data_IF_630698126700
#
_entry.id   IF_630698126700
#
_cell.length_a   1.000
_cell.length_b   1.000
_cell.length_c   1.000
_cell.angle_alpha   90.00
_cell.angle_beta   90.00
_cell.angle_gamma   90.00
#
_symmetry.space_group_name_H-M   'P 1'
#
loop_
_entity.id
_entity.type
_entity.pdbx_description
1 polymer ?
#
# COMPACT_ATOMS: atom_id res chain seq x y z
N UNK A 1 -58.77 1.55 13.06
CA UNK A 1 -59.23 2.71 13.50
C UNK A 1 -58.07 3.66 13.39
N UNK A 2 -57.89 4.46 12.69
CA UNK A 2 -57.85 5.99 12.71
C UNK A 2 -57.26 6.43 13.88
N UNK A 3 -55.85 7.33 13.63
CA UNK A 3 -56.10 8.73 13.19
C UNK A 3 -55.52 9.17 14.49
N UNK A 4 -54.01 9.86 14.40
CA UNK A 4 -53.76 11.12 13.47
C UNK A 4 -54.13 12.58 14.14
N UNK A 5 -53.20 13.25 14.13
CA UNK A 5 -53.55 15.03 14.22
C UNK A 5 -52.65 15.93 15.25
N UNK A 6 -51.31 15.81 15.28
CA UNK A 6 -51.43 17.97 14.74
C UNK A 6 -51.12 18.80 15.62
N UNK A 7 -50.31 19.44 15.90
CA UNK A 7 -50.08 20.39 14.62
C UNK A 7 -48.97 22.12 15.56
N UNK A 8 -48.24 22.09 14.28
CA UNK A 8 -47.99 23.62 13.61
C UNK A 8 -47.49 24.45 14.53
N UNK A 9 -46.02 25.66 13.63
CA UNK A 9 -46.59 26.74 13.07
C UNK A 9 -45.31 27.81 13.83
N UNK A 10 -44.72 28.65 12.87
CA UNK A 10 -45.04 29.24 11.99
C UNK A 10 -43.65 30.38 11.78
N UNK A 11 -42.89 30.37 10.87
CA UNK A 11 -42.69 31.64 9.98
C UNK A 11 -42.24 32.96 10.74
N UNK A 12 -40.86 33.20 10.26
CA UNK A 12 -40.97 34.58 9.07
C UNK A 12 -39.56 34.71 8.23
N UNK A 13 -39.55 35.83 7.16
CA UNK A 13 -39.11 35.60 6.23
C UNK A 13 -39.24 37.40 5.80
N UNK A 14 -38.61 38.46 5.85
CA UNK A 14 -38.41 39.38 5.11
C UNK A 14 -36.71 39.73 4.92
N UNK A 15 -36.62 40.08 3.44
CA UNK A 15 -36.40 41.12 2.36
C UNK A 15 -35.02 41.82 2.75
N UNK A 16 -34.55 42.71 1.83
CA UNK A 16 -34.30 42.81 0.62
C UNK A 16 -32.91 44.19 0.32
N UNK A 17 -32.22 44.08 -0.63
CA UNK A 17 -31.02 44.91 -1.33
C UNK A 17 -30.68 45.92 -1.08
N UNK A 18 -29.91 46.81 -1.35
CA UNK A 18 -28.53 47.30 -1.41
C UNK A 18 -28.88 49.08 -1.21
N UNK A 19 -27.16 49.20 -1.21
CA UNK A 19 -26.80 50.41 -1.62
C UNK A 19 -25.49 50.91 -1.78
N UNK A 20 -25.42 51.94 -2.71
CA UNK A 20 -23.90 52.42 -3.43
C UNK A 20 -23.09 53.26 -2.85
N UNK A 21 -21.70 53.70 -3.25
CA UNK A 21 -21.29 54.52 -2.94
C UNK A 21 -19.73 54.23 -1.67
N UNK A 22 -18.59 54.60 -2.18
CA UNK A 22 -18.06 55.11 -3.01
C UNK A 22 -16.62 55.81 -1.89
N UNK A 23 -15.77 56.65 -2.83
CA UNK A 23 -14.42 57.38 -2.50
C UNK A 23 -13.56 56.49 -1.30
N UNK A 24 -12.23 56.96 -2.03
CA UNK A 24 -10.73 56.04 -1.28
C UNK A 24 -10.16 57.26 -0.66
N UNK A 25 -9.41 56.86 0.33
CA UNK A 25 -8.29 57.32 0.97
C UNK A 25 -6.71 56.93 0.55
N UNK A 26 -6.21 57.54 0.45
CA UNK A 26 -4.90 57.52 0.25
C UNK A 26 -3.70 55.96 0.55
N UNK A 27 -2.88 55.59 0.42
CA UNK A 27 -1.14 55.07 0.81
C UNK A 27 -0.83 55.61 2.41
N UNK A 28 -0.13 54.75 2.93
CA UNK A 28 0.72 55.02 3.85
C UNK A 28 1.34 53.57 3.54
N UNK A 29 2.66 53.69 2.68
CA UNK A 29 3.54 52.60 2.80
C UNK A 29 4.64 52.63 3.59
N UNK A 30 4.53 51.74 5.04
CA UNK A 30 5.31 51.75 6.32
C UNK A 30 6.32 50.41 5.60
N UNK A 31 7.43 51.15 5.02
CA UNK A 31 8.83 50.23 5.46
C UNK A 31 9.27 49.92 6.75
N UNK A 32 8.20 48.45 7.08
CA UNK A 32 8.80 47.81 8.49
C UNK A 32 10.07 46.62 7.55
N UNK A 33 11.28 47.67 8.08
CA UNK A 33 12.11 46.77 7.76
C UNK A 33 12.40 45.05 9.45
N UNK A 34 11.72 44.20 8.64
CA UNK A 34 11.43 43.01 9.49
C UNK A 34 12.75 42.53 9.47
N UNK A 35 13.60 42.67 10.63
CA UNK A 35 15.14 41.80 10.80
C UNK A 35 14.64 40.27 11.13
N UNK A 36 14.34 39.80 10.43
CA UNK A 36 14.70 38.43 10.55
C UNK A 36 15.83 37.74 11.06
N UNK A 37 15.94 37.47 12.56
CA UNK A 37 16.45 37.01 13.54
C UNK A 37 16.49 35.52 13.49
N UNK A 38 17.28 35.04 12.29
CA UNK A 38 17.68 33.65 12.09
C UNK A 38 18.23 32.91 12.91
N UNK A 39 17.42 32.70 14.13
CA UNK A 39 17.80 31.94 15.71
C UNK A 39 18.35 30.77 14.60
N UNK A 40 19.39 30.18 14.42
CA UNK A 40 19.99 28.59 14.52
C UNK A 40 19.09 27.50 15.07
N UNK A 41 18.28 27.50 14.61
CA UNK A 41 17.67 25.94 14.99
C UNK A 41 18.92 25.16 14.78
N UNK A 42 19.76 24.22 16.24
CA UNK A 42 20.31 23.59 15.88
C UNK A 42 19.89 22.49 15.07
N UNK A 43 20.27 22.28 14.08
CA UNK A 43 19.55 20.86 13.36
C UNK A 43 20.29 19.68 14.51
N UNK A 44 19.34 18.72 14.75
CA UNK A 44 19.96 17.65 14.81
C UNK A 44 20.70 16.85 13.87
N UNK A 45 21.53 16.00 13.50
CA UNK A 45 21.10 15.66 12.58
C UNK A 45 21.14 14.21 12.89
N UNK A 46 19.83 13.46 11.82
CA UNK A 46 19.20 12.37 12.09
C UNK A 46 20.07 11.46 12.12
N UNK A 47 21.80 11.35 12.35
CA UNK A 47 22.20 10.47 12.77
C UNK A 47 22.74 10.59 14.11
N UNK A 48 22.60 11.31 14.32
CA UNK A 48 22.60 11.52 16.38
C UNK A 48 21.67 10.77 16.92
N UNK A 49 20.12 10.28 16.12
CA UNK A 49 19.55 9.86 16.91
C UNK A 49 19.87 8.35 17.03
N UNK A 50 19.86 7.74 17.94
CA UNK A 50 20.63 6.35 18.89
C UNK A 50 19.06 5.26 19.06
N UNK A 51 18.80 4.82 18.77
CA UNK A 51 17.77 4.07 18.86
C UNK A 51 17.76 2.30 19.83
N UNK A 52 18.33 2.22 20.90
CA UNK A 52 17.86 0.66 21.34
C UNK A 52 16.92 -0.04 20.95
N UNK A 53 17.13 -1.40 20.76
CA UNK A 53 16.26 -2.00 20.35
C UNK A 53 15.48 -2.64 21.44
N UNK A 54 16.11 -2.60 22.36
CA UNK A 54 15.46 -3.79 23.36
C UNK A 54 15.52 -2.96 24.61
N UNK A 55 14.99 -1.72 24.41
CA UNK A 55 14.70 -0.29 25.17
C UNK A 55 13.10 -0.11 24.94
N UNK A 56 12.51 0.13 25.84
CA UNK A 56 11.39 0.16 26.09
C UNK A 56 10.35 1.40 25.08
N UNK A 57 11.67 2.46 24.89
CA UNK A 57 11.11 3.39 24.00
C UNK A 57 11.68 3.05 22.66
N UNK A 58 12.24 2.32 21.98
CA UNK A 58 12.38 1.77 21.07
C UNK A 58 11.37 1.83 19.54
N UNK A 59 10.31 1.93 19.78
CA UNK A 59 8.92 2.23 18.98
C UNK A 59 9.45 4.13 18.94
N UNK A 60 9.25 4.14 19.77
CA UNK A 60 8.82 6.01 19.89
C UNK A 60 10.33 6.44 19.46
N UNK A 61 11.81 6.22 19.53
CA UNK A 61 12.46 6.47 19.14
C UNK A 61 12.60 5.95 17.30
N UNK A 62 12.22 5.06 17.03
CA UNK A 62 12.16 4.88 15.45
C UNK A 62 11.36 5.40 15.12
N UNK A 63 10.06 6.20 15.37
CA UNK A 63 9.07 6.78 14.80
C UNK A 63 9.54 8.04 14.57
N UNK A 64 10.10 8.95 15.44
CA UNK A 64 11.40 9.91 15.72
C UNK A 64 12.00 10.18 14.72
N UNK A 65 12.86 9.04 14.26
CA UNK A 65 14.30 9.16 13.45
C UNK A 65 13.63 8.69 12.01
N UNK A 66 12.46 8.20 11.83
CA UNK A 66 11.94 8.19 10.66
C UNK A 66 11.15 9.46 10.35
N UNK A 67 11.13 9.78 10.85
CA UNK A 67 10.59 11.66 10.94
C UNK A 67 11.50 12.19 10.67
N UNK A 68 12.74 12.16 11.42
CA UNK A 68 13.42 13.36 10.90
C UNK A 68 14.15 12.88 9.73
N UNK A 69 14.33 11.77 9.24
CA UNK A 69 14.76 11.21 7.81
C UNK A 69 13.38 11.86 6.74
N UNK A 70 12.41 11.94 7.31
CA UNK A 70 11.53 12.40 6.12
C UNK A 70 11.57 13.54 5.67
N UNK A 71 11.60 14.96 6.45
CA UNK A 71 11.75 16.04 6.81
C UNK A 71 13.00 16.59 6.43
N UNK A 72 13.92 15.58 5.98
CA UNK A 72 15.34 15.77 5.53
C UNK A 72 14.90 15.63 4.26
N UNK A 73 14.23 14.20 3.35
CA UNK A 73 14.00 13.84 2.45
C UNK A 73 12.89 15.31 1.78
N UNK A 74 12.13 16.02 2.87
CA UNK A 74 11.16 16.69 2.04
C UNK A 74 12.09 18.12 1.78
N UNK A 75 12.56 18.58 2.32
CA UNK A 75 14.07 19.30 2.53
C UNK A 75 15.20 19.67 1.08
N UNK A 76 15.80 18.22 0.87
CA UNK A 76 16.57 18.14 -0.21
C UNK A 76 15.68 17.98 -1.42
N UNK A 77 14.58 17.31 -1.43
CA UNK A 77 13.30 17.43 -2.78
C UNK A 77 13.24 18.48 -3.45
N UNK A 78 13.23 19.64 -2.24
CA UNK A 78 12.76 21.36 -2.39
C UNK A 78 14.21 22.09 -3.60
N UNK A 79 15.41 21.03 -3.14
CA UNK A 79 16.54 21.94 -3.24
C UNK A 79 17.41 20.92 -4.21
N UNK A 80 16.52 19.28 -4.83
CA UNK A 80 16.90 18.68 -5.67
C UNK A 80 17.25 18.81 -7.37
N UNK A 81 18.56 19.22 -7.61
CA UNK A 81 18.89 19.63 -8.60
C UNK A 81 20.01 18.88 -9.08
N UNK A 82 20.57 18.15 -7.91
CA UNK A 82 22.21 17.31 -8.50
C UNK A 82 22.08 15.89 -7.75
N UNK A 83 23.07 15.63 -8.60
CA UNK A 83 23.20 13.62 -8.39
C UNK A 83 24.31 13.72 -6.89
N UNK A 84 24.73 14.23 -6.26
CA UNK A 84 24.68 14.30 -4.61
C UNK A 84 22.99 14.45 -3.87
N UNK A 85 22.28 15.23 -4.44
CA UNK A 85 20.72 15.46 -3.62
C UNK A 85 20.21 14.14 -4.11
N UNK A 86 20.22 13.72 -5.43
CA UNK A 86 19.53 12.57 -5.55
C UNK A 86 20.13 11.11 -4.95
N UNK A 87 21.49 11.25 -4.75
CA UNK A 87 21.85 10.40 -3.92
C UNK A 87 21.27 10.07 -2.44
N UNK A 88 21.45 11.57 -1.91
CA UNK A 88 21.30 11.94 -0.71
C UNK A 88 19.76 11.18 -0.04
N UNK A 89 19.24 11.54 -1.12
CA UNK A 89 17.42 11.58 -0.85
C UNK A 89 17.26 9.27 -0.99
N UNK A 90 17.80 8.85 -2.51
CA UNK A 90 17.59 7.79 -1.99
C UNK A 90 18.39 6.92 -0.84
N UNK A 91 19.59 7.30 -0.06
CA UNK A 91 20.19 6.59 0.47
C UNK A 91 19.16 7.12 2.32
N UNK A 92 18.44 8.14 2.40
CA UNK A 92 17.86 8.35 2.98
C UNK A 92 16.36 7.52 3.02
N UNK A 93 15.51 7.43 1.89
CA UNK A 93 14.38 6.45 1.98
C UNK A 93 14.69 5.15 2.45
N UNK A 94 16.18 4.56 1.69
CA UNK A 94 16.77 3.11 2.39
C UNK A 94 16.84 2.95 3.37
N UNK A 95 17.10 4.17 4.20
CA UNK A 95 17.81 4.17 5.89
C UNK A 95 16.03 4.24 6.49
N UNK A 96 14.99 4.84 6.21
CA UNK A 96 13.63 4.66 6.89
C UNK A 96 13.12 3.69 5.99
N UNK A 97 13.06 2.83 5.30
CA UNK A 97 12.79 1.45 4.82
C UNK A 97 13.51 0.50 5.88
N UNK A 98 14.85 0.24 5.87
CA UNK A 98 15.41 0.22 6.93
C UNK A 98 14.92 -0.35 8.38
N UNK A 99 14.65 0.90 8.48
CA UNK A 99 14.05 1.41 9.95
C UNK A 99 12.46 0.69 10.35
N UNK A 100 11.62 0.86 9.16
CA UNK A 100 10.28 -0.11 9.14
C UNK A 100 10.25 -1.31 9.41
N UNK A 101 11.50 -2.19 8.43
CA UNK A 101 12.12 -3.71 8.45
C UNK A 101 11.97 -3.31 9.73
N UNK A 102 13.29 -3.25 10.49
CA UNK A 102 13.50 -3.40 11.93
C UNK A 102 12.38 -3.05 12.97
N UNK A 103 11.63 -2.44 12.81
CA UNK A 103 10.69 -2.20 13.42
C UNK A 103 9.53 -3.46 12.89
N UNK A 104 8.94 -3.69 12.10
CA UNK A 104 8.04 -4.66 11.74
C UNK A 104 8.61 -6.29 12.37
N UNK A 105 10.15 -6.53 12.75
CA UNK A 105 10.60 -7.46 12.61
C UNK A 105 10.87 -7.45 14.39
N UNK A 106 10.40 -6.21 14.86
CA UNK A 106 10.41 -6.10 16.33
C UNK A 106 9.33 -6.53 16.76
N UNK A 107 7.62 -6.34 16.25
CA UNK A 107 6.17 -6.58 15.93
C UNK A 107 6.27 -8.02 16.51
N UNK A 108 7.26 -8.65 15.27
CA UNK A 108 6.64 -10.04 15.16
C UNK A 108 7.41 -10.80 16.41
N UNK A 109 8.66 -10.62 16.66
CA UNK A 109 9.17 -10.99 17.49
C UNK A 109 8.18 -11.02 18.97
N UNK A 110 7.95 -10.04 19.16
CA UNK A 110 7.08 -9.53 20.75
C UNK A 110 5.46 -10.35 20.51
N UNK A 111 5.08 -10.36 19.10
CA UNK A 111 3.80 -11.22 18.94
C UNK A 111 3.89 -12.92 18.88
N UNK A 112 5.35 -12.92 18.76
CA UNK A 112 5.71 -14.83 18.80
C UNK A 112 5.59 -15.09 20.20
N UNK A 113 6.21 -14.23 21.07
CA UNK A 113 6.33 -14.32 22.55
C UNK A 113 4.67 -14.15 22.99
N UNK A 114 4.06 -13.37 22.73
CA UNK A 114 3.02 -13.12 23.46
C UNK A 114 2.12 -14.91 22.66
N UNK A 115 2.26 -15.16 21.43
CA UNK A 115 1.71 -16.35 21.29
C UNK A 115 2.09 -17.69 21.97
N UNK A 116 3.39 -17.85 22.11
CA UNK A 116 4.31 -18.69 23.28
C UNK A 116 3.90 -18.63 24.84
N UNK A 117 3.25 -17.35 25.14
CA UNK A 117 2.76 -17.70 26.62
C UNK A 117 1.59 -17.85 26.08
N UNK A 118 0.75 -17.46 25.33
CA UNK A 118 -0.82 -17.81 25.22
C UNK A 118 -0.95 -19.67 24.98
N UNK A 119 0.34 -20.39 24.62
CA UNK A 119 -0.05 -21.73 24.56
C UNK A 119 0.56 -22.27 25.34
N UNK A 120 1.49 -21.86 26.12
CA UNK A 120 1.38 -22.27 27.73
C UNK A 120 0.78 -22.37 28.56
N UNK A 121 -0.61 -21.38 28.24
CA UNK A 121 -1.71 -20.74 29.28
C UNK A 121 -2.69 -21.69 28.63
N UNK A 122 -2.95 -22.35 27.61
CA UNK A 122 -3.64 -22.69 27.04
C UNK A 122 -3.97 -24.42 27.36
N UNK A 123 -2.55 -24.78 27.43
CA UNK A 123 -1.89 -26.73 27.67
C UNK A 123 -2.19 -26.12 29.62
N UNK A 124 -2.20 -25.42 30.01
CA UNK A 124 -2.65 -25.30 31.61
C UNK A 124 -4.16 -25.56 31.55
N UNK A 125 -4.74 -24.50 31.12
CA UNK A 125 -6.14 -25.01 31.09
C UNK A 125 -6.32 -26.33 30.73
N UNK A 126 -6.12 -26.72 29.38
CA UNK A 126 -6.40 -28.10 29.20
C UNK A 126 -6.69 -29.21 29.95
N UNK A 127 -5.08 -28.98 30.60
CA UNK A 127 -4.69 -30.44 31.56
C UNK A 127 -6.08 -30.33 32.99
N UNK A 128 -6.18 -28.59 33.78
CA UNK A 128 -7.01 -28.76 34.57
C UNK A 128 -8.28 -28.82 34.51
N UNK A 129 -8.91 -29.18 33.08
CA UNK A 129 -9.77 -29.28 32.67
C UNK A 129 -10.52 -30.84 32.44
N UNK A 130 -9.44 -30.96 31.78
CA UNK A 130 -8.87 -33.27 31.77
C UNK A 130 -9.27 -33.31 33.00
N UNK A 131 -8.85 -32.86 34.16
CA UNK A 131 -8.70 -33.14 35.77
C UNK A 131 -9.87 -33.04 36.12
N UNK A 132 -10.79 -31.82 35.77
CA UNK A 132 -12.25 -31.74 36.46
C UNK A 132 -13.05 -32.53 35.37
N UNK A 133 -13.00 -32.51 34.36
CA UNK A 133 -13.98 -33.34 33.43
C UNK A 133 -14.13 -34.76 34.47
N UNK A 134 -12.46 -35.35 34.27
CA UNK A 134 -12.23 -36.92 34.79
C UNK A 134 -13.15 -37.28 35.96
N UNK A 135 -12.94 -36.09 37.14
CA UNK A 135 -13.49 -36.06 38.65
C UNK A 135 -14.83 -36.24 38.14
N UNK A 136 -15.63 -35.51 37.58
CA UNK A 136 -16.87 -35.19 37.13
C UNK A 136 -17.56 -36.29 36.51
N UNK A 137 -16.95 -36.99 35.21
CA UNK A 137 -16.86 -38.14 34.88
C UNK A 137 -17.46 -39.28 36.16
N UNK A 138 -16.27 -39.61 36.85
CA UNK A 138 -16.42 -40.60 37.50
C UNK A 138 -17.78 -40.16 39.33
N UNK A 139 -17.52 -39.13 39.17
CA UNK A 139 -19.09 -39.03 40.24
C UNK A 139 -20.40 -38.90 39.48
N UNK A 140 -20.03 -38.92 38.31
CA UNK A 140 -21.59 -39.23 37.30
C UNK A 140 -22.10 -40.61 37.08
N UNK A 141 -20.75 -41.27 37.30
CA UNK A 141 -21.29 -42.71 37.09
C UNK A 141 -21.60 -43.70 38.45
N UNK A 142 -20.78 -43.28 39.31
CA UNK A 142 -21.01 -43.34 40.87
C UNK A 142 -22.59 -43.23 41.11
N UNK A 143 -23.02 -42.13 40.96
CA UNK A 143 -24.23 -41.16 41.34
C UNK A 143 -25.27 -42.61 40.24
N UNK A 144 -25.06 -42.15 38.99
CA UNK A 144 -25.80 -43.33 38.59
C UNK A 144 -25.99 -44.87 39.06
N UNK A 145 -24.95 -45.38 39.64
CA UNK A 145 -24.72 -46.53 40.20
C UNK A 145 -25.66 -46.75 41.30
N UNK A 146 -25.68 -45.37 42.38
CA UNK A 146 -26.27 -45.39 43.25
C UNK A 146 -27.27 -45.36 43.00
N UNK A 147 -28.13 -44.52 42.45
CA UNK A 147 -29.54 -43.87 42.09
C UNK A 147 -30.66 -45.32 41.21
N UNK A 148 -29.41 -46.27 40.50
CA UNK A 148 -30.38 -47.46 40.62
C UNK A 148 -30.92 -48.39 41.46
N UNK A 149 -30.09 -48.06 42.65
CA UNK A 149 -30.70 -48.59 43.68
C UNK A 149 -31.81 -48.11 44.27
N UNK A 150 -33.13 -48.48 44.87
CA UNK A 150 -34.15 -47.68 45.57
C UNK A 150 -33.72 -47.19 46.40
N UNK A 151 -33.75 -46.36 46.52
CA UNK A 151 -33.76 -44.59 47.98
C UNK A 151 -33.98 -45.38 49.18
N UNK A 152 -35.65 -45.40 48.86
CA UNK A 152 -37.04 -45.73 50.15
C UNK A 152 -36.34 -47.02 50.65
N UNK A 153 -36.00 -47.90 49.69
CA UNK A 153 -35.42 -49.18 50.32
C UNK A 153 -34.71 -49.48 51.03
N UNK A 154 -33.30 -48.74 50.63
CA UNK A 154 -32.41 -48.89 51.34
C UNK A 154 -32.48 -47.95 52.81
N UNK A 155 -33.36 -46.81 52.83
CA UNK A 155 -34.00 -46.41 53.88
C UNK A 155 -34.46 -46.84 55.49
N UNK A 156 -35.14 -47.92 54.24
CA UNK A 156 -35.95 -49.04 55.67
C UNK A 156 -35.22 -50.38 56.11
N UNK A 157 -34.05 -50.23 55.19
CA UNK A 157 -32.88 -51.90 55.24
C UNK A 157 -31.79 -51.33 56.37
N UNK A 158 -31.50 -49.89 56.86
CA UNK A 158 -30.41 -50.03 57.76
C UNK A 158 -31.21 -49.44 58.91
N UNK A 159 -30.98 -50.21 59.70
CA UNK A 159 -31.32 -50.76 61.41
C UNK A 159 -31.03 -49.23 62.15
N UNK A 160 -30.59 -48.26 61.86
CA UNK A 160 -30.38 -46.86 62.95
C UNK A 160 -31.01 -45.38 62.41
N UNK A 161 -32.06 -44.95 63.05
CA UNK A 161 -32.24 -43.55 62.09
C UNK A 161 -31.12 -42.75 62.18
N UNK A 162 -29.87 -42.44 62.99
CA UNK A 162 -28.68 -41.81 63.28
C UNK A 162 -28.16 -42.03 62.11
N UNK A 163 -27.94 -43.40 61.30
CA UNK A 163 -26.94 -43.32 60.28
C UNK A 163 -28.30 -43.10 58.64
N UNK A 164 -29.08 -42.86 58.42
CA UNK A 164 -29.91 -42.66 57.66
C UNK A 164 -29.95 -41.18 57.66
N UNK A 165 -29.74 -40.21 58.34
CA UNK A 165 -30.10 -38.81 58.60
C UNK A 165 -28.18 -38.55 58.12
N UNK A 166 -27.06 -39.06 58.82
CA UNK A 166 -25.89 -38.84 58.21
C UNK A 166 -25.82 -39.14 56.52
N UNK A 167 -26.16 -40.25 56.18
CA UNK A 167 -26.49 -40.50 54.73
C UNK A 167 -27.32 -39.43 53.84
N UNK A 168 -27.96 -39.18 54.55
CA UNK A 168 -29.05 -38.20 53.68
C UNK A 168 -28.19 -36.87 54.00
N UNK A 169 -27.38 -36.36 54.49
CA UNK A 169 -26.35 -34.83 54.90
C UNK A 169 -25.49 -35.09 54.10
N UNK A 170 -24.00 -36.75 54.11
CA UNK A 170 -23.80 -36.56 52.48
C UNK A 170 -24.30 -36.81 51.59
N UNK A 171 -25.00 -37.07 51.11
CA UNK A 171 -25.28 -37.08 49.86
C UNK A 171 -25.60 -35.57 49.16
N UNK A 172 -26.41 -34.94 50.14
CA UNK A 172 -26.18 -33.46 49.89
C UNK A 172 -25.25 -32.64 49.96
N UNK A 173 -23.87 -33.08 50.92
CA UNK A 173 -22.70 -32.38 50.26
C UNK A 173 -22.19 -32.65 49.38
N UNK A 174 -22.16 -33.94 48.74
CA UNK A 174 -21.76 -34.34 47.42
C UNK A 174 -22.12 -33.90 46.50
N UNK A 175 -23.69 -33.63 46.24
CA UNK A 175 -24.33 -32.98 45.48
C UNK A 175 -23.56 -31.18 45.09
N UNK A 176 -23.63 -30.57 46.62
CA UNK A 176 -22.51 -29.63 46.85
C UNK A 176 -21.66 -29.63 46.05
N UNK A 177 -20.92 -29.73 46.49
CA UNK A 177 -19.51 -30.43 45.94
C UNK A 177 -19.66 -30.28 44.13
N UNK A 178 -19.98 -31.10 44.04
CA UNK A 178 -20.62 -31.56 42.82
C UNK A 178 -20.98 -30.66 41.59
N UNK A 179 -22.19 -29.92 41.94
CA UNK A 179 -22.46 -28.49 41.34
C UNK A 179 -21.29 -27.35 41.38
N UNK A 180 -20.51 -27.12 42.56
CA UNK A 180 -19.13 -26.49 42.42
C UNK A 180 -18.15 -26.49 41.46
N UNK A 181 -18.24 -28.31 41.39
CA UNK A 181 -17.30 -28.71 40.57
C UNK A 181 -17.31 -28.49 38.96
N UNK A 182 -18.38 -28.58 38.23
CA UNK A 182 -19.00 -28.75 37.34
C UNK A 182 -18.93 -26.46 37.15
N UNK A 183 -19.74 -25.64 37.93
CA UNK A 183 -19.44 -24.43 37.59
C UNK A 183 -17.57 -24.33 37.22
N UNK A 184 -16.98 -24.43 38.01
CA UNK A 184 -15.60 -24.22 37.66
C UNK A 184 -14.90 -24.84 36.28
N UNK A 185 -15.53 -26.09 36.44
CA UNK A 185 -15.10 -26.64 35.02
C UNK A 185 -15.57 -25.63 33.70
N UNK A 186 -17.16 -25.25 33.93
CA UNK A 186 -17.52 -24.36 32.65
C UNK A 186 -16.98 -22.84 32.24
N UNK A 187 -16.43 -22.13 33.74
CA UNK A 187 -16.04 -21.20 33.83
C UNK A 187 -14.36 -21.49 33.11
N UNK A 188 -13.65 -22.38 33.34
CA UNK A 188 -12.45 -22.92 33.27
C UNK A 188 -12.63 -23.41 31.15
N UNK A 189 -13.56 -23.57 30.56
CA UNK A 189 -13.66 -23.87 29.33
C UNK A 189 -14.00 -22.83 28.54
N UNK A 190 -15.02 -21.91 29.68
CA UNK A 190 -15.02 -20.45 28.92
C UNK A 190 -13.77 -19.26 28.84
N UNK A 191 -13.05 -19.81 29.72
CA UNK A 191 -11.22 -19.13 29.68
C UNK A 191 -10.68 -19.84 28.37
N UNK A 192 -10.62 -21.00 28.28
CA UNK A 192 -9.90 -21.85 27.16
C UNK A 192 -10.58 -21.42 25.85
N UNK A 193 -11.58 -21.58 26.22
CA UNK A 193 -12.51 -21.44 24.71
C UNK A 193 -12.16 -19.54 24.20
N UNK A 194 -11.88 -18.52 25.06
CA UNK A 194 -11.32 -17.04 24.90
C UNK A 194 -9.78 -16.71 24.77
N UNK A 195 -9.31 -17.81 25.28
CA UNK A 195 -7.55 -17.73 24.79
C UNK A 195 -7.32 -18.04 23.39
N UNK A 196 -7.86 -19.53 23.07
CA UNK A 196 -7.66 -20.05 22.03
C UNK A 196 -7.95 -19.30 20.77
N UNK A 197 -8.89 -18.52 21.04
CA UNK A 197 -9.78 -17.25 20.11
C UNK A 197 -8.88 -16.32 19.61
N UNK A 198 -8.43 -15.91 21.08
CA UNK A 198 -7.09 -14.78 20.83
C UNK A 198 -6.08 -14.97 19.89
N UNK A 199 -5.42 -16.33 20.77
CA UNK A 199 -4.59 -17.27 19.84
C UNK A 199 -4.12 -17.00 18.56
N UNK A 200 -5.91 -17.48 17.93
CA UNK A 200 -6.19 -17.60 16.59
C UNK A 200 -6.08 -16.39 15.78
N UNK A 201 -6.40 -15.06 16.92
CA UNK A 201 -6.51 -13.50 16.38
C UNK A 201 -4.92 -13.38 16.28
N UNK A 202 -4.19 -13.31 16.96
CA UNK A 202 -2.82 -12.91 16.68
C UNK A 202 -1.52 -13.95 15.92
N UNK A 203 -2.23 -15.26 15.56
CA UNK A 203 -1.86 -15.80 14.10
C UNK A 203 -2.17 -14.80 13.46
N UNK A 204 -3.17 -14.62 12.94
CA UNK A 204 -3.55 -14.04 11.95
C UNK A 204 -3.24 -12.55 11.81
N UNK A 205 -2.63 -12.12 12.86
CA UNK A 205 -1.45 -10.69 12.98
C UNK A 205 -0.76 -10.88 12.44
N UNK A 206 -0.67 -12.27 12.79
CA UNK A 206 1.30 -12.56 12.90
C UNK A 206 1.41 -12.63 11.28
N UNK A 207 0.91 -13.22 10.66
CA UNK A 207 0.73 -13.80 9.06
C UNK A 207 0.69 -12.60 8.16
N UNK A 208 0.12 -11.50 8.58
CA UNK A 208 -0.09 -9.78 8.03
C UNK A 208 0.75 -9.56 7.84
N UNK A 209 1.70 -9.06 9.46
CA UNK A 209 2.66 -8.59 9.39
C UNK A 209 4.11 -9.29 8.87
N UNK A 210 4.23 -10.78 8.48
CA UNK A 210 5.02 -11.67 8.07
C UNK A 210 4.88 -11.24 6.39
N UNK A 211 3.60 -11.04 5.57
CA UNK A 211 3.48 -10.50 4.25
C UNK A 211 4.07 -9.19 4.01
N UNK A 212 3.37 -7.97 5.14
CA UNK A 212 4.16 -6.84 5.25
C UNK A 212 5.97 -6.68 5.11
N UNK A 213 6.11 -7.72 5.98
CA UNK A 213 7.58 -7.65 5.88
C UNK A 213 8.29 -8.03 4.69
N UNK A 214 7.74 -8.92 3.93
CA UNK A 214 7.87 -9.03 2.57
C UNK A 214 7.83 -8.31 1.66
N UNK A 215 7.32 -7.35 1.46
CA UNK A 215 6.87 -6.39 0.91
C UNK A 215 7.46 -5.01 0.90
N UNK A 216 8.22 -4.60 2.41
CA UNK A 216 9.16 -3.78 2.98
C UNK A 216 10.67 -4.26 2.39
N UNK A 217 10.52 -5.89 2.44
CA UNK A 217 11.66 -6.10 2.23
C UNK A 217 11.78 -5.90 0.32
N UNK A 218 11.62 -6.26 -0.18
CA UNK A 218 11.05 -6.43 -2.13
C UNK A 218 11.35 -4.91 -2.36
N UNK A 219 10.91 -3.93 -1.41
CA UNK A 219 10.96 -2.54 -1.95
C UNK A 219 12.00 -2.14 -1.39
N UNK A 220 12.60 -2.24 -0.48
CA UNK A 220 14.69 -2.12 0.09
C UNK A 220 15.46 -2.73 -1.43
N UNK A 221 14.93 -3.46 -1.70
CA UNK A 221 15.93 -4.39 -2.58
C UNK A 221 15.49 -3.48 -4.12
N UNK A 222 14.14 -2.99 -4.45
CA UNK A 222 13.94 -2.17 -5.68
C UNK A 222 14.96 -1.15 -5.32
N UNK A 223 14.91 -0.61 -4.38
CA UNK A 223 15.40 1.12 -3.85
C UNK A 223 17.43 0.66 -4.26
N UNK A 224 17.82 -0.29 -3.57
CA UNK A 224 19.36 -0.48 -3.33
C UNK A 224 19.35 -0.49 -5.17
N UNK A 225 18.50 -1.44 -5.77
CA UNK A 225 18.92 -1.26 -7.38
C UNK A 225 19.12 -0.12 -7.40
N UNK A 226 18.35 0.38 -7.74
CA UNK A 226 17.94 1.99 -8.29
C UNK A 226 18.88 3.07 -7.94
N UNK A 227 19.63 3.06 -6.92
CA UNK A 227 20.71 3.08 -6.75
C UNK A 227 21.85 3.05 -7.30
N UNK A 228 22.02 1.73 -7.39
CA UNK A 228 23.21 1.09 -8.08
C UNK A 228 23.39 1.67 -9.62
N UNK A 229 21.94 1.30 -10.21
CA UNK A 229 21.51 1.69 -11.61
C UNK A 229 22.15 3.27 -11.57
N UNK A 230 21.62 4.63 -10.53
CA UNK A 230 21.84 5.40 -10.82
C UNK A 230 23.61 5.95 -11.08
N UNK A 231 24.12 5.13 -10.31
CA UNK A 231 25.46 5.28 -10.02
C UNK A 231 26.20 4.68 -11.24
N UNK A 232 25.33 3.95 -11.92
CA UNK A 232 26.42 3.07 -13.31
C UNK A 232 26.19 3.96 -14.32
N UNK A 233 24.92 4.52 -14.08
CA UNK A 233 24.20 5.49 -15.73
C UNK A 233 25.54 6.95 -15.87
N UNK A 234 25.44 7.61 -14.36
CA UNK A 234 25.61 8.80 -14.33
C UNK A 234 27.13 8.84 -14.21
N UNK A 235 27.93 7.51 -13.64
CA UNK A 235 29.42 7.16 -13.35
C UNK A 235 29.76 8.19 -12.50
N UNK A 236 29.05 8.45 -11.94
CA UNK A 236 29.19 9.57 -10.37
C UNK A 236 29.56 11.22 -11.47
N UNK A 237 28.74 11.30 -12.68
CA UNK A 237 29.39 12.73 -12.97
C UNK A 237 28.07 13.55 -12.83
N UNK A 238 28.07 14.48 -12.79
CA UNK A 238 26.89 15.56 -12.52
C UNK A 238 26.55 16.38 -14.17
N UNK A 239 27.37 16.64 -14.78
CA UNK A 239 27.08 16.44 -16.05
C UNK A 239 25.67 15.34 -17.17
N UNK A 240 25.92 14.25 -16.62
CA UNK A 240 26.09 13.49 -17.27
C UNK A 240 24.44 12.89 -17.06
N UNK A 241 24.68 13.77 -14.86
CA UNK A 241 23.01 13.36 -14.31
C UNK A 241 21.95 14.97 -15.22
N UNK A 242 22.48 15.49 -15.07
CA UNK A 242 22.02 16.98 -15.49
C UNK A 242 21.35 16.78 -17.05
N UNK A 243 21.76 15.96 -17.87
CA UNK A 243 21.62 15.76 -19.36
C UNK A 243 20.37 14.63 -19.46
N UNK A 244 20.52 13.58 -18.31
CA UNK A 244 19.32 12.80 -18.47
C UNK A 244 18.13 13.67 -17.54
N UNK A 245 18.33 14.44 -16.77
CA UNK A 245 16.99 15.27 -16.30
C UNK A 245 16.36 16.07 -17.24
N UNK A 246 17.17 16.58 -18.22
CA UNK A 246 16.40 17.24 -19.14
C UNK A 246 15.89 16.38 -20.41
N UNK A 247 16.46 15.36 -20.46
CA UNK A 247 15.59 14.56 -21.31
C UNK A 247 14.50 13.94 -20.59
N UNK A 248 14.56 13.51 -19.35
CA UNK A 248 12.73 12.67 -18.42
C UNK A 248 12.31 13.76 -18.62
N UNK A 249 12.70 14.86 -18.14
CA UNK A 249 11.54 16.36 -18.29
C UNK A 249 11.04 16.28 -19.64
N UNK A 250 11.96 16.70 -20.51
CA UNK A 250 11.14 17.00 -21.89
C UNK A 250 10.72 15.66 -22.60
N UNK A 251 11.31 14.84 -22.18
CA UNK A 251 10.21 13.31 -22.90
C UNK A 251 8.72 13.29 -22.18
N UNK A 252 8.14 13.48 -20.45
CA UNK A 252 7.35 13.48 -19.76
C UNK A 252 6.41 14.81 -20.50
N UNK A 253 6.97 15.73 -20.71
CA UNK A 253 5.98 16.92 -21.37
C UNK A 253 5.68 16.39 -22.42
N UNK A 254 6.16 16.05 -23.39
CA UNK A 254 6.08 15.26 -25.30
C UNK A 254 5.31 14.36 -24.78
N UNK A 255 4.72 13.50 -23.67
CA UNK A 255 3.72 12.35 -23.48
C UNK A 255 2.55 13.28 -22.93
N UNK A 256 2.69 13.82 -22.00
CA UNK A 256 1.65 14.71 -21.59
C UNK A 256 0.90 15.54 -22.19
N UNK A 257 1.77 15.93 -23.46
CA UNK A 257 1.04 16.82 -24.47
C UNK A 257 -0.08 15.87 -25.69
N UNK A 258 0.61 14.80 -25.63
CA UNK A 258 0.34 13.76 -26.33
C UNK A 258 -1.52 13.13 -26.00
N UNK A 259 -1.06 12.86 -24.88
CA UNK A 259 -2.36 12.18 -23.81
C UNK A 259 -3.05 12.91 -24.35
N UNK A 260 -3.08 14.70 -23.95
CA UNK A 260 -4.43 15.74 -24.30
C UNK A 260 -4.41 16.11 -25.70
N UNK A 261 -4.08 15.62 -26.75
CA UNK A 261 -4.37 15.84 -28.18
C UNK A 261 -4.25 13.91 -29.08
N UNK A 262 -5.00 12.94 -28.47
CA UNK A 262 -4.82 11.89 -29.16
C UNK A 262 -5.64 12.25 -30.42
N UNK A 263 -4.81 11.49 -31.61
CA UNK A 263 -5.17 11.80 -33.12
C UNK A 263 -6.34 10.64 -33.25
N UNK A 264 -5.98 10.26 -34.73
CA UNK A 264 -7.07 9.79 -35.59
C UNK A 264 -7.05 8.52 -34.92
N UNK A 265 -8.20 7.77 -35.04
CA UNK A 265 -8.39 6.72 -34.96
C UNK A 265 -7.92 5.58 -35.93
N UNK A 266 -7.28 4.45 -35.60
CA UNK A 266 -6.41 3.58 -36.67
C UNK A 266 -7.47 2.74 -36.69
N UNK A 267 -7.94 2.07 -35.88
CA UNK A 267 -9.01 0.76 -35.92
C UNK A 267 -8.73 -0.12 -34.89
N UNK A 268 -9.54 -1.44 -34.64
CA UNK A 268 -9.87 -2.34 -33.86
C UNK A 268 -8.64 -2.87 -33.80
N UNK A 269 -8.18 -3.26 -32.47
CA UNK A 269 -6.60 -4.54 -32.74
C UNK A 269 -6.92 -5.50 -31.60
N UNK A 270 -6.07 -6.78 -32.25
CA UNK A 270 -5.98 -7.67 -31.42
C UNK A 270 -5.13 -7.58 -30.46
N UNK A 271 -5.29 -8.41 -29.35
CA UNK A 271 -3.36 -8.51 -28.10
C UNK A 271 -2.99 -9.31 -29.17
N UNK A 272 -1.89 -8.24 -28.76
CA UNK A 272 -0.24 -9.14 -29.57
C UNK A 272 -0.42 -9.05 -31.32
N UNK A 273 -1.25 -8.00 -31.68
CA UNK A 273 -1.05 -7.56 -33.23
C UNK A 273 -0.13 -6.61 -33.36
N UNK A 274 0.56 -6.40 -34.31
CA UNK A 274 1.70 -5.85 -34.45
C UNK A 274 1.24 -4.34 -34.99
N UNK A 275 0.86 -3.42 -34.22
CA UNK A 275 0.22 -2.12 -33.76
C UNK A 275 1.28 -0.68 -34.61
N UNK A 276 2.45 -1.14 -34.49
CA UNK A 276 3.80 -0.10 -34.81
C UNK A 276 5.10 -1.32 -34.58
N UNK A 277 6.10 0.06 -35.19
CA UNK A 277 7.54 -0.60 -35.02
C UNK A 277 8.36 0.67 -34.61
N UNK A 278 9.47 -0.25 -33.48
CA UNK A 278 10.29 0.88 -32.74
C UNK A 278 10.71 2.11 -33.67
N UNK A 279 10.62 2.92 -32.97
CA UNK A 279 11.33 4.60 -33.99
C UNK A 279 12.47 5.50 -32.76
N UNK A 280 12.54 6.42 -32.98
CA UNK A 280 13.61 7.12 -32.54
C UNK A 280 12.97 8.40 -32.49
N UNK A 281 11.96 9.22 -32.55
CA UNK A 281 10.86 10.20 -32.76
C UNK A 281 10.88 11.16 -30.95
N UNK A 282 10.89 12.60 -31.28
CA UNK A 282 10.75 12.80 -30.02
C UNK A 282 11.91 13.85 -29.12
N UNK A 283 11.56 13.33 -27.47
CA UNK A 283 12.73 13.28 -26.68
C UNK A 283 13.37 11.89 -26.32
N UNK A 284 13.99 11.03 -27.33
CA UNK A 284 14.43 10.20 -27.32
C UNK A 284 16.21 9.88 -27.72
N UNK A 285 17.04 9.51 -27.05
CA UNK A 285 18.60 9.63 -27.35
C UNK A 285 19.02 8.36 -28.50
N UNK A 286 17.70 7.07 -28.36
CA UNK A 286 18.32 6.27 -29.21
C UNK A 286 17.24 5.44 -29.37
N UNK A 287 17.08 4.71 -30.54
CA UNK A 287 15.98 3.81 -30.56
C UNK A 287 15.26 2.63 -29.48
N UNK A 288 14.43 2.77 -28.88
CA UNK A 288 13.51 1.81 -27.52
C UNK A 288 11.99 2.44 -27.97
N UNK A 289 11.26 1.66 -27.23
CA UNK A 289 9.53 1.47 -26.62
C UNK A 289 10.08 1.93 -25.40
N UNK A 290 9.02 3.22 -24.99
CA UNK A 290 8.69 3.63 -23.83
C UNK A 290 7.10 3.38 -24.30
N UNK A 291 6.96 2.42 -23.01
CA UNK A 291 5.32 1.62 -22.50
C UNK A 291 4.94 2.08 -21.62
N UNK A 292 3.59 2.64 -21.41
CA UNK A 292 3.14 3.25 -19.97
C UNK A 292 1.62 2.78 -20.57
N UNK A 293 1.41 2.55 -18.68
CA UNK A 293 0.13 1.76 -18.56
C UNK A 293 -1.18 2.56 -17.67
N UNK A 294 -1.99 2.72 -18.03
CA UNK A 294 -3.26 3.34 -17.34
C UNK A 294 -4.17 2.34 -16.64
N UNK A 295 -5.10 2.60 -15.65
CA UNK A 295 -5.53 1.68 -15.25
C UNK A 295 -6.83 3.39 -14.89
N UNK A 296 -8.31 2.85 -14.46
CA UNK A 296 -9.14 3.60 -14.71
C UNK A 296 -9.78 4.76 -16.08
N UNK A 297 -8.79 4.27 -16.99
CA UNK A 297 -8.72 5.47 -18.11
C UNK A 297 -9.78 4.76 -19.47
N UNK A 298 -9.75 5.59 -20.11
CA UNK A 298 -10.45 5.88 -21.47
C UNK A 298 -10.24 6.87 -22.55
N UNK A 299 -10.38 6.86 -23.69
CA UNK A 299 -10.18 7.51 -25.02
C UNK A 299 -11.70 8.11 -25.38
N UNK A 300 -11.61 8.93 -24.93
CA UNK A 300 -13.03 10.24 -25.04
C UNK A 300 -12.41 11.40 -25.79
N UNK A 301 -13.41 12.42 -26.17
CA UNK A 301 -13.25 13.37 -27.58
C UNK A 301 -11.41 13.55 -27.88
N UNK A 302 -10.87 12.83 -28.25
CA UNK A 302 -9.68 12.45 -28.45
C UNK A 302 -8.46 13.09 -27.40
N UNK A 303 -8.84 12.84 -26.09
CA UNK A 303 -8.18 12.69 -25.22
C UNK A 303 -8.20 11.29 -24.42
N UNK A 304 -6.99 11.24 -23.57
CA UNK A 304 -7.09 10.27 -22.55
C UNK A 304 -7.63 10.97 -21.29
N UNK A 305 -9.08 10.29 -20.55
CA UNK A 305 -9.98 10.84 -19.79
C UNK A 305 -10.23 9.45 -18.33
N UNK A 306 -10.13 9.91 -17.27
CA UNK A 306 -11.01 9.21 -16.20
C UNK A 306 -12.06 8.62 -16.72
N UNK A 307 -12.48 7.01 -16.36
CA UNK A 307 -13.66 6.72 -17.16
C UNK A 307 -14.80 7.07 -16.64
N UNK A 308 -14.68 7.39 -15.52
CA UNK A 308 -15.91 7.77 -14.31
C UNK A 308 -15.87 9.45 -14.45
N UNK A 309 -15.38 9.79 -14.31
CA UNK A 309 -15.84 11.19 -14.13
C UNK A 309 -15.32 12.21 -15.44
N UNK A 310 -14.88 11.53 -16.76
CA UNK A 310 -13.94 12.30 -17.32
C UNK A 310 -13.25 13.29 -17.35
N UNK A 311 -12.77 13.59 -16.30
CA UNK A 311 -11.32 14.09 -15.96
C UNK A 311 -10.52 13.99 -16.87
N UNK A 312 -9.29 14.67 -17.67
CA UNK A 312 -8.35 14.25 -18.19
C UNK A 312 -7.13 13.52 -17.17
N UNK A 313 -6.74 12.75 -17.85
CA UNK A 313 -5.80 11.87 -17.14
C UNK A 313 -4.92 12.92 -17.14
N UNK A 314 -4.13 13.22 -15.88
CA UNK A 314 -3.41 14.56 -16.31
C UNK A 314 -2.02 13.98 -15.10
N UNK A 315 -0.94 13.95 -15.31
CA UNK A 315 0.48 13.66 -14.76
C UNK A 315 0.42 14.52 -13.29
N UNK A 316 -0.77 14.78 -12.40
CA UNK A 316 -0.15 14.37 -11.40
C UNK A 316 -0.68 12.69 -10.95
N UNK A 317 0.26 12.41 -10.13
CA UNK A 317 0.34 10.67 -9.66
C UNK A 317 -1.29 10.85 -9.08
N UNK A 318 -1.95 10.78 -10.25
CA UNK A 318 -3.29 10.45 -10.10
C UNK A 318 -3.50 9.01 -9.76
N UNK A 319 -4.01 8.45 -9.11
CA UNK A 319 -4.02 6.72 -9.22
C UNK A 319 -4.17 5.95 -10.42
N UNK A 320 -4.33 6.69 -11.62
CA UNK A 320 -4.38 6.16 -12.66
C UNK A 320 -2.98 5.43 -13.63
N UNK A 321 -1.87 6.10 -13.21
CA UNK A 321 -0.72 5.14 -13.88
C UNK A 321 -0.14 3.68 -12.94
N UNK A 322 0.04 2.89 -13.46
CA UNK A 322 0.26 1.45 -12.98
C UNK A 322 1.52 0.94 -13.71
N UNK A 323 2.19 0.26 -13.28
CA UNK A 323 3.28 -0.71 -13.50
C UNK A 323 3.05 -1.70 -14.32
N UNK A 324 3.29 -1.21 -15.80
CA UNK A 324 3.15 -2.27 -16.88
C UNK A 324 3.47 -3.61 -16.45
N UNK A 325 5.00 -4.15 -15.62
CA UNK A 325 5.35 -5.02 -15.73
C UNK A 325 4.54 -6.32 -14.87
N UNK A 326 4.23 -5.14 -13.76
CA UNK A 326 2.97 -6.50 -12.63
C UNK A 326 2.18 -7.07 -13.64
N UNK A 327 1.45 -6.32 -14.64
CA UNK A 327 0.31 -7.05 -15.27
C UNK A 327 0.83 -7.55 -16.64
N UNK A 328 2.10 -7.28 -17.31
CA UNK A 328 2.68 -8.35 -18.05
C UNK A 328 3.41 -9.79 -17.14
N UNK A 329 3.93 -9.34 -15.99
CA UNK A 329 4.14 -10.55 -15.41
C UNK A 329 2.75 -11.65 -14.92
N UNK A 330 1.87 -10.72 -14.85
CA UNK A 330 0.41 -11.56 -14.39
C UNK A 330 0.08 -12.29 -15.29
N UNK A 331 0.76 -11.97 -16.78
CA UNK A 331 0.05 -12.35 -17.83
C UNK A 331 -1.54 -11.69 -18.67
N UNK A 332 -1.49 -11.13 -17.32
CA UNK A 332 -2.80 -9.45 -18.12
C UNK A 332 -2.17 -9.05 -19.32
N UNK A 333 -0.89 -8.43 -19.47
CA UNK A 333 -0.94 -7.34 -20.75
C UNK A 333 0.33 -8.81 -21.48
N UNK A 334 0.21 -8.46 -22.74
CA UNK A 334 1.46 -9.65 -23.58
C UNK A 334 2.66 -8.81 -23.60
N UNK A 335 3.63 -9.01 -23.23
CA UNK A 335 4.69 -8.23 -23.73
C UNK A 335 4.66 -7.17 -25.09
N UNK A 336 5.11 -6.04 -24.95
CA UNK A 336 4.77 -5.52 -25.97
C UNK A 336 5.90 -5.33 -27.06
N UNK A 337 7.16 -5.71 -26.58
CA UNK A 337 8.56 -5.62 -27.70
C UNK A 337 9.29 -7.17 -27.15
N UNK A 338 8.86 -8.72 -27.93
CA UNK A 338 9.29 -9.32 -27.09
C UNK A 338 10.76 -10.13 -27.49
N UNK A 339 11.31 -10.36 -26.21
CA UNK A 339 12.76 -10.20 -26.41
C UNK A 339 13.48 -9.37 -26.34
N UNK A 340 13.32 -8.07 -25.79
CA UNK A 340 13.88 -7.01 -25.93
C UNK A 340 14.38 -7.14 -23.95
N UNK A 341 15.11 -6.45 -23.44
CA UNK A 341 15.90 -6.21 -22.07
C UNK A 341 14.59 -4.65 -22.14
N UNK A 342 14.53 -4.29 -20.45
CA UNK A 342 14.01 -3.24 -20.05
C UNK A 342 15.96 -2.50 -19.85
N UNK A 343 15.42 -1.31 -19.85
CA UNK A 343 16.37 -0.18 -20.29
C UNK A 343 16.18 0.75 -19.17
N UNK A 344 15.20 1.10 -19.03
CA UNK A 344 14.81 1.75 -17.57
C UNK A 344 13.30 1.60 -17.39
N UNK A 345 12.87 1.33 -15.89
CA UNK A 345 11.88 0.52 -15.01
C UNK A 345 10.88 1.41 -14.99
N UNK A 346 9.98 0.87 -14.22
CA UNK A 346 8.71 2.21 -13.92
C UNK A 346 8.35 2.26 -12.82
N UNK A 347 8.83 3.37 -12.78
CA UNK A 347 8.62 4.17 -11.28
C UNK A 347 9.82 4.10 -10.40
N UNK A 348 10.65 3.56 -11.27
CA UNK A 348 12.25 3.16 -10.60
C UNK A 348 12.39 5.23 -10.13
N UNK A 349 12.24 5.01 -8.91
CA UNK A 349 13.18 6.66 -8.49
C UNK A 349 14.56 6.38 -9.38
N UNK A 350 14.42 7.18 -10.19
CA UNK A 350 15.36 8.23 -11.21
C UNK A 350 15.12 9.27 -10.65
N UNK A 351 16.44 9.90 -10.05
CA UNK A 351 17.03 11.28 -9.53
C UNK A 351 15.67 12.49 -10.70
N UNK A 352 15.24 12.15 -11.93
CA UNK A 352 15.18 12.90 -12.73
C UNK A 352 13.50 13.37 -12.76
N UNK A 353 12.89 12.87 -11.75
CA UNK A 353 11.45 12.60 -12.27
C UNK A 353 11.03 10.56 -11.91
N UNK A 354 10.00 10.84 -12.34
CA UNK A 354 9.43 9.33 -12.47
C UNK A 354 9.24 9.01 -13.85
N UNK A 355 9.97 8.14 -13.99
CA UNK A 355 10.12 7.21 -15.34
C UNK A 355 8.37 6.78 -15.14
N UNK A 356 7.07 6.89 -16.17
CA UNK A 356 5.81 6.86 -15.78
C UNK A 356 5.59 5.31 -16.81
N UNK A 357 6.71 4.74 -17.68
CA UNK A 357 6.64 3.62 -18.52
C UNK A 357 7.84 3.03 -18.46
N UNK A 358 8.27 1.72 -18.90
CA UNK A 358 8.57 0.84 -18.82
C UNK A 358 9.60 1.46 -20.26
N UNK A 359 10.79 0.99 -20.64
CA UNK A 359 11.72 0.93 -21.59
C UNK A 359 12.32 0.24 -21.98
N UNK A 360 11.80 -0.51 -23.60
CA UNK A 360 12.02 -1.85 -23.81
C UNK A 360 13.37 -1.64 -24.78
N UNK A 361 13.93 -2.09 -25.25
CA UNK A 361 15.35 -2.02 -26.28
C UNK A 361 16.09 -3.61 -26.44
N UNK A 362 16.82 -3.84 -27.46
CA UNK A 362 17.83 -5.01 -27.59
C UNK A 362 19.16 -4.24 -27.15
N UNK A 363 19.51 -5.21 -26.71
CA UNK A 363 21.29 -5.02 -25.90
C UNK A 363 22.63 -4.53 -26.96
N UNK A 364 22.22 -5.33 -28.77
CA UNK A 364 22.97 -5.64 -29.51
C UNK A 364 23.21 -4.49 -30.33
N UNK A 365 22.10 -3.81 -30.68
CA UNK A 365 22.60 -1.84 -30.86
C UNK A 365 21.04 -1.49 -31.29
N UNK A 366 21.33 -0.48 -31.49
CA UNK A 366 20.05 0.61 -32.48
C UNK A 366 19.82 0.24 -33.41
N UNK A 367 20.38 -0.50 -34.07
CA UNK A 367 20.18 -1.14 -35.49
C UNK A 367 19.09 -2.28 -35.32
N UNK A 368 19.65 -3.21 -34.54
CA UNK A 368 18.82 -4.40 -34.15
C UNK A 368 17.18 -3.65 -33.47
N UNK A 369 17.07 -2.77 -32.71
CA UNK A 369 16.06 -2.49 -32.22
C UNK A 369 14.96 -1.33 -32.68
N UNK A 370 15.74 -0.66 -33.58
CA UNK A 370 14.74 0.32 -34.73
C UNK A 370 14.06 -0.83 -35.64
N UNK A 371 12.93 -0.69 -35.92
CA UNK A 371 12.30 -1.71 -36.79
C UNK A 371 11.35 -2.97 -36.68
N UNK A 372 12.07 -3.22 -34.86
CA UNK A 372 11.16 -4.11 -34.13
C UNK A 372 9.85 -4.20 -34.69
N UNK A 373 9.04 -5.17 -34.22
CA UNK A 373 7.20 -5.05 -34.21
C UNK A 373 6.93 -4.84 -32.58
N UNK A 374 5.93 -3.56 -32.81
CA UNK A 374 5.76 -3.46 -31.10
C UNK A 374 4.05 -4.06 -30.84
N UNK A 375 3.97 -4.86 -30.93
CA UNK A 375 2.58 -5.70 -30.30
C UNK A 375 1.70 -4.97 -29.12
N UNK A 376 0.25 -4.83 -29.61
CA UNK A 376 -0.66 -4.50 -28.90
C UNK A 376 -0.43 -5.29 -27.43
N UNK A 377 -0.63 -4.58 -26.44
CA UNK A 377 -0.54 -5.21 -24.91
C UNK A 377 -2.18 -6.22 -24.47
N UNK A 378 -3.08 -5.73 -24.88
CA UNK A 378 -4.04 -6.25 -25.26
C UNK A 378 -5.05 -6.07 -26.22
N UNK A 379 -6.38 -6.32 -26.27
CA UNK A 379 -6.94 -6.06 -27.57
C UNK A 379 -7.78 -4.88 -27.14
N UNK A 380 -7.82 -3.93 -28.11
CA UNK A 380 -8.40 -2.47 -28.02
C UNK A 380 -8.70 -2.15 -29.31
N UNK A 381 -8.88 -0.59 -28.96
CA UNK A 381 -8.94 0.49 -30.56
C UNK A 381 -7.83 1.25 -30.12
N UNK A 382 -7.13 1.63 -31.28
CA UNK A 382 -5.96 2.19 -31.31
C UNK A 382 -5.93 3.42 -32.14
N UNK A 383 -5.47 4.36 -31.48
CA UNK A 383 -5.49 5.64 -31.79
C UNK A 383 -3.70 6.32 -32.26
N UNK A 384 -3.51 7.16 -32.78
CA UNK A 384 -2.49 7.91 -33.49
C UNK A 384 -2.23 8.80 -32.20
N UNK A 385 -1.01 9.32 -31.48
CA UNK A 385 -0.44 9.86 -30.83
C UNK A 385 0.42 10.40 -31.01
N UNK A 386 0.92 12.26 -30.95
CA UNK A 386 2.04 13.35 -31.23
C UNK A 386 2.01 13.96 -30.35
N UNK A 387 3.45 14.14 -30.39
CA UNK A 387 3.31 15.77 -29.78
C UNK A 387 3.38 17.22 -31.00
N UNK A 388 2.59 17.94 -30.21
CA UNK A 388 2.25 18.84 -31.37
C UNK A 388 3.57 19.99 -31.38
N UNK A 389 4.91 19.74 -30.78
CA UNK A 389 6.11 20.52 -30.48
C UNK A 389 6.73 19.85 -30.53
N UNK A 390 8.19 20.75 -31.67
CA UNK A 390 9.36 19.89 -31.48
C UNK A 390 10.02 19.77 -29.83
N UNK A 391 10.63 18.31 -29.82
CA UNK A 391 11.29 18.65 -28.41
C UNK A 391 13.33 19.23 -28.58
N UNK A 392 12.57 20.03 -27.31
CA UNK A 392 13.98 20.73 -27.30
C UNK A 392 15.64 20.21 -27.24
N UNK A 393 16.49 20.38 -27.99
CA UNK A 393 17.41 19.04 -27.87
C UNK A 393 17.69 17.86 -28.68
N UNK A 394 16.82 17.39 -29.36
CA UNK A 394 16.24 16.52 -30.10
C UNK A 394 15.70 17.07 -31.69
N UNK A 395 15.63 17.94 -31.92
CA UNK A 395 15.14 18.97 -33.28
C UNK A 395 15.26 17.41 -34.33
N UNK A 396 16.45 16.97 -34.60
CA UNK A 396 16.53 16.05 -35.30
C UNK A 396 15.84 14.68 -35.77
N UNK A 397 15.17 14.18 -34.48
CA UNK A 397 13.98 13.60 -34.45
C UNK A 397 12.96 13.54 -34.35
N UNK A 398 12.68 15.02 -34.84
CA UNK A 398 11.23 15.57 -35.29
C UNK A 398 9.94 15.27 -33.84
N UNK A 399 9.05 15.16 -34.25
CA UNK A 399 7.56 15.16 -33.12
C UNK A 399 7.93 14.13 -32.22
N UNK A 400 7.23 14.37 -31.20
CA UNK A 400 7.21 12.45 -30.68
C UNK A 400 5.89 12.18 -31.02
N UNK A 401 6.12 10.97 -31.41
CA UNK A 401 4.96 9.76 -31.84
C UNK A 401 4.58 8.74 -31.02
N UNK A 402 3.40 8.40 -31.22
CA UNK A 402 3.16 6.90 -30.21
C UNK A 402 1.40 6.79 -30.78
N UNK A 403 1.50 5.55 -30.20
CA UNK A 403 0.40 5.00 -30.21
C UNK A 403 -0.46 4.40 -29.12
N UNK A 404 -1.70 5.39 -28.99
CA UNK A 404 -2.74 4.87 -28.12
C UNK A 404 -3.32 3.76 -28.07
N UNK A 405 -3.55 2.99 -27.21
CA UNK A 405 -4.51 1.69 -27.20
C UNK A 405 -5.81 1.96 -26.40
N UNK A 406 -7.24 2.39 -26.18
CA UNK A 406 -7.85 2.19 -25.30
C UNK A 406 -8.31 0.54 -25.12
N UNK A 407 -8.31 -0.03 -24.61
CA UNK A 407 -8.38 -1.84 -24.17
C UNK A 407 -10.04 -1.59 -24.16
N UNK A 408 -10.91 -0.91 -23.56
CA UNK A 408 -12.62 -0.78 -23.65
C UNK A 408 -12.08 -1.49 -22.15
N UNK A 409 -11.67 -1.99 -21.78
CA UNK A 409 -11.74 -2.55 -19.80
C UNK A 409 -11.20 -1.73 -18.81
N UNK A 410 -11.02 -0.22 -18.96
CA UNK A 410 -11.15 0.64 -18.09
C UNK A 410 -9.31 0.94 -18.28
N UNK A 411 -8.67 -0.30 -19.21
CA UNK A 411 -7.10 0.27 -19.33
C UNK A 411 -6.96 0.71 -20.82
N UNK A 412 -5.86 1.78 -20.56
CA UNK A 412 -5.49 2.39 -22.08
C UNK A 412 -3.90 2.74 -21.69
N UNK A 413 -3.03 2.00 -22.79
CA UNK A 413 -1.93 1.82 -23.32
C UNK A 413 -0.84 2.59 -24.05
N UNK A 414 0.03 3.13 -23.93
CA UNK A 414 0.97 4.09 -24.59
C UNK A 414 2.05 3.49 -25.27
N UNK A 415 2.32 3.76 -26.22
CA UNK A 415 3.78 2.96 -27.08
C UNK A 415 4.17 4.10 -27.65
N UNK A 416 5.45 4.90 -27.19
CA UNK A 416 5.80 5.88 -27.56
C UNK A 416 7.01 5.81 -28.80
N UNK A 417 8.01 6.84 -28.66
CA UNK A 417 8.60 6.70 -29.35
C UNK A 417 9.07 5.60 -31.11
N UNK A 418 7.22 6.00 -31.60
CA UNK A 418 7.50 5.09 -32.85
C UNK A 418 7.77 6.73 -34.24
N UNK A 419 8.21 5.85 -35.48
CA UNK A 419 8.17 5.77 -36.42
C UNK A 419 7.35 7.32 -37.16
#
# INVERSE_FOLDING_TARGET
MKLSLYSLLSFSKHHCRPWLSGVGVSLVIGVGMVLATSRPVLAVACEDIQCDRDSENYFSCNNKKQQCLRDKIAETQTQARSLQNAIDILQDQIAVQQLKIAQTRAEIRDLEKQIEELTERIYGLDLSLDRLSGVLVDRVIKHYKIATSNPVLTFFSNRSLNSSLAELKYQRLVQRQTAQTLAKAENQRLTYDEQRQLKQQKQLELDDLKSRLEQQTALLDAQQADKEELLRVTKNDEQTYQQLLAEAIADRASIERALSSVGAKVGDVGRGEVIASVGNTGCSSGPHLHFEAYKNAKVKDGKVVDKESDDPVQFKITDHLINPLDKINSGSFKHPLPGSTITNGFKTPYFLGIHTGVDFAYLHSDRVTRGQPILAADKGVAYLAQDPQLCSGFESNGVGKGMIVDHENGFVTLYWHIP
#
